data_IF_632380536286
#
_entry.id   IF_632380536286
#
_cell.length_a   1.000
_cell.length_b   1.000
_cell.length_c   1.000
_cell.angle_alpha   90.00
_cell.angle_beta   90.00
_cell.angle_gamma   90.00
#
_symmetry.space_group_name_H-M   'P 1'
#
loop_
_entity.id
_entity.type
_entity.pdbx_description
1 polymer ?
#
# COMPACT_ATOMS: atom_id res chain seq x y z
N UNK A 1 11.19 0.97 -7.47
CA UNK A 1 9.93 1.02 -6.20
C UNK A 1 8.59 0.78 -7.73
N UNK A 2 7.89 0.04 -7.53
CA UNK A 2 6.76 0.65 -8.08
C UNK A 2 5.56 0.90 -7.57
N UNK A 3 4.37 0.94 -8.39
CA UNK A 3 2.93 0.93 -7.76
C UNK A 3 1.98 0.12 -8.06
N UNK A 4 1.12 -0.02 -7.19
CA UNK A 4 -0.27 -0.42 -7.60
C UNK A 4 -0.99 0.38 -8.08
N UNK A 5 -1.77 0.66 -9.09
CA UNK A 5 -3.11 1.77 -9.31
C UNK A 5 -3.87 1.07 -9.83
N UNK A 6 -5.26 1.46 -9.73
CA UNK A 6 -6.65 1.06 -10.06
C UNK A 6 -7.76 1.77 -9.56
N UNK A 7 -8.99 1.19 -9.30
CA UNK A 7 -10.28 2.11 -8.77
C UNK A 7 -10.32 2.23 -7.29
N UNK A 8 -10.47 3.11 -6.29
CA UNK A 8 -10.45 3.08 -5.02
C UNK A 8 -10.56 1.97 -4.12
N UNK A 9 -11.72 1.08 -4.75
CA UNK A 9 -12.13 -0.59 -4.05
C UNK A 9 -10.65 -1.30 -4.60
N UNK A 10 -10.50 -1.32 -5.62
CA UNK A 10 -9.26 -2.30 -6.15
C UNK A 10 -8.15 -1.81 -4.98
N UNK A 11 -7.47 -0.68 -5.08
CA UNK A 11 -6.58 -0.19 -4.01
C UNK A 11 -6.37 -0.79 -2.74
N UNK A 12 -7.70 -0.02 -2.21
CA UNK A 12 -8.24 -0.75 -0.73
C UNK A 12 -8.08 -1.92 -0.98
N UNK A 13 -8.52 -2.71 -1.26
CA UNK A 13 -8.12 -4.35 -1.51
C UNK A 13 -6.85 -5.26 -1.53
N UNK A 14 -6.36 -4.03 -2.21
CA UNK A 14 -5.04 -4.13 -2.64
C UNK A 14 -3.61 -3.83 -1.06
N UNK A 15 -4.48 -2.95 -0.65
CA UNK A 15 -3.72 -2.64 0.66
C UNK A 15 -3.63 -3.33 1.57
N UNK A 16 -4.97 -4.05 1.92
CA UNK A 16 -5.28 -5.04 2.57
C UNK A 16 -4.98 -6.40 2.55
N UNK A 17 -4.13 -6.60 0.93
CA UNK A 17 -3.77 -7.76 1.12
C UNK A 17 -2.26 -7.87 1.49
N UNK A 18 -1.60 -6.82 1.04
CA UNK A 18 -0.28 -6.38 0.99
C UNK A 18 -0.10 -6.13 2.48
N UNK A 19 -0.75 -5.76 3.35
CA UNK A 19 -0.88 -5.38 4.92
C UNK A 19 -1.12 -6.99 5.41
N UNK A 20 -1.64 -7.93 5.03
CA UNK A 20 -2.01 -9.09 5.64
C UNK A 20 -0.76 -9.88 5.01
N UNK A 21 0.39 -9.38 4.32
CA UNK A 21 1.41 -10.46 4.12
C UNK A 21 2.25 -9.71 4.69
N UNK A 22 2.76 -8.26 5.02
CA UNK A 22 3.22 -7.72 5.58
C UNK A 22 3.26 -7.93 7.38
N UNK A 23 2.34 -7.79 7.77
CA UNK A 23 2.42 -8.48 9.03
C UNK A 23 2.18 -9.87 9.62
N UNK A 24 2.09 -11.05 9.07
CA UNK A 24 3.09 -11.91 8.63
C UNK A 24 4.30 -11.77 8.52
N UNK A 25 4.84 -11.68 7.66
CA UNK A 25 6.09 -11.11 7.67
C UNK A 25 6.91 -10.75 9.38
N UNK A 26 6.14 -9.61 9.73
CA UNK A 26 6.89 -8.83 10.71
C UNK A 26 5.83 -8.24 11.83
N UNK A 27 5.09 -9.26 12.40
CA UNK A 27 4.31 -9.29 13.62
C UNK A 27 4.53 -8.66 14.92
N UNK A 28 5.84 -8.28 15.20
CA UNK A 28 6.01 -7.47 16.39
C UNK A 28 7.05 -6.35 15.42
N UNK A 29 7.25 -4.92 15.82
CA UNK A 29 8.27 -3.78 16.23
C UNK A 29 9.08 -3.46 17.84
N UNK A 30 10.08 -3.11 17.40
CA UNK A 30 10.84 -2.58 18.43
C UNK A 30 10.20 -1.22 18.79
N UNK A 31 10.11 -0.89 20.32
CA UNK A 31 9.60 0.34 20.53
C UNK A 31 10.35 0.63 22.10
N UNK A 32 11.12 1.78 21.96
CA UNK A 32 11.86 2.05 23.18
C UNK A 32 12.29 1.30 23.50
N UNK A 33 12.74 -0.16 22.96
CA UNK A 33 13.76 -1.08 23.37
C UNK A 33 13.08 -2.52 23.97
N UNK A 34 11.64 -2.25 23.99
CA UNK A 34 10.99 -3.48 24.16
C UNK A 34 10.10 -3.95 22.52
N UNK A 35 9.76 -5.38 22.44
CA UNK A 35 8.95 -5.79 20.90
C UNK A 35 7.99 -5.47 21.77
N UNK A 36 7.23 -5.03 20.78
CA UNK A 36 5.60 -4.91 20.80
C UNK A 36 4.89 -5.75 19.97
N UNK A 37 3.70 -5.79 20.08
CA UNK A 37 2.93 -6.30 19.27
C UNK A 37 2.63 -4.62 17.71
N UNK A 38 3.07 -5.52 15.94
CA UNK A 38 3.57 -4.12 15.51
C UNK A 38 2.14 -3.33 14.95
N UNK A 39 2.31 -1.92 15.53
CA UNK A 39 1.29 -0.94 15.44
C UNK A 39 0.53 -0.92 14.05
N UNK A 40 0.96 -1.09 13.39
CA UNK A 40 0.91 -0.76 11.59
C UNK A 40 -0.76 -1.20 11.35
N UNK A 41 -1.26 -0.96 11.07
CA UNK A 41 -3.16 -1.14 10.31
C UNK A 41 -3.22 -1.63 9.22
N UNK A 42 -1.68 -0.86 8.20
CA UNK A 42 -2.09 -1.03 6.60
C UNK A 42 -0.48 -1.03 6.19
N UNK A 43 -0.86 -1.43 4.83
CA UNK A 43 0.75 -1.24 4.24
C UNK A 43 0.95 0.05 3.59
N UNK A 44 0.22 0.98 3.12
CA UNK A 44 0.12 1.86 3.06
C UNK A 44 -1.12 2.86 2.27
N UNK A 45 -1.12 4.77 2.86
CA UNK A 45 -2.17 5.27 2.77
C UNK A 45 -2.30 5.05 0.88
N UNK A 46 -3.24 4.71 0.70
CA UNK A 46 -3.90 5.19 -0.49
C UNK A 46 -4.12 6.43 -1.12
N UNK A 47 -3.65 7.01 -2.29
CA UNK A 47 -3.38 8.47 -2.43
C UNK A 47 -4.01 8.60 -4.19
N UNK A 48 -4.73 9.74 -4.50
CA UNK A 48 -5.47 9.36 -6.17
C UNK A 48 -4.07 10.09 -7.06
N UNK A 49 -3.91 9.88 -7.68
CA UNK A 49 -3.31 10.42 -9.45
C UNK A 49 -3.89 11.00 -9.56
N UNK A 50 -3.15 11.79 -10.79
CA UNK A 50 -3.59 12.85 -11.97
C UNK A 50 -4.82 12.07 -12.83
N UNK A 51 -4.38 10.89 -12.98
CA UNK A 51 -5.42 10.52 -13.84
C UNK A 51 -6.67 9.39 -13.74
N UNK A 52 -7.30 9.90 -11.99
CA UNK A 52 -8.26 9.88 -12.04
C UNK A 52 -8.46 8.08 -10.94
N UNK A 53 -7.10 7.38 -11.31
CA UNK A 53 -7.21 6.56 -10.26
C UNK A 53 -6.83 6.72 -8.89
N UNK A 54 -6.69 5.75 -8.20
CA UNK A 54 -5.71 5.68 -6.86
C UNK A 54 -4.48 5.02 -7.26
N UNK A 55 -3.50 5.09 -6.14
CA UNK A 55 -2.33 4.36 -6.01
C UNK A 55 -2.16 4.07 -4.38
N UNK A 56 -0.95 2.93 -4.44
CA UNK A 56 -0.27 2.43 -3.37
C UNK A 56 1.44 2.05 -3.83
N UNK A 57 2.30 1.83 -3.29
CA UNK A 57 3.64 1.31 -3.16
C UNK A 57 2.92 -0.01 -3.36
N UNK A 58 3.94 -1.28 -3.98
CA UNK A 58 3.64 -2.66 -4.02
C UNK A 58 4.50 -2.73 -3.34
N UNK A 59 3.69 -3.98 -3.09
CA UNK A 59 4.37 -4.64 -1.97
C UNK A 59 5.16 -5.63 -2.79
N UNK A 60 6.47 -5.42 -1.95
CA UNK A 60 7.72 -6.43 -3.13
C UNK A 60 7.19 -8.19 -2.74
N UNK A 61 7.50 -8.58 -4.17
CA UNK A 61 7.44 -10.43 -3.88
C UNK A 61 6.09 -10.95 -4.15
N UNK A 62 5.09 -9.65 -4.30
CA UNK A 62 3.76 -9.75 -4.36
C UNK A 62 3.43 -8.91 -6.25
N UNK A 63 2.59 -10.34 -6.84
CA UNK A 63 1.73 -9.72 -8.09
C UNK A 63 0.98 -8.82 -7.71
N UNK A 64 0.74 -7.79 -7.99
CA UNK A 64 -0.35 -6.74 -8.52
C UNK A 64 -2.02 -7.69 -8.37
N UNK A 65 -2.46 -6.99 -7.31
CA UNK A 65 -3.71 -7.56 -7.04
C UNK A 65 -5.19 -7.36 -8.37
N UNK A 66 -6.10 -8.21 -8.30
CA UNK A 66 -7.10 -7.97 -8.88
C UNK A 66 -7.48 -6.55 -9.57
N UNK A 67 -7.74 -6.03 -10.65
CA UNK A 67 -8.45 -4.47 -10.55
C UNK A 67 -7.25 -4.00 -10.34
N UNK A 68 -6.35 -4.15 -10.27
CA UNK A 68 -4.65 -2.86 -9.63
C UNK A 68 -3.89 -3.53 -11.41
N UNK A 69 -3.32 -2.47 -11.24
CA UNK A 69 -1.76 -2.41 -12.54
C UNK A 69 -0.90 -1.87 -12.11
N UNK A 70 0.83 -2.62 -12.15
CA UNK A 70 1.46 -2.52 -11.52
C UNK A 70 2.14 -1.49 -12.76
N UNK A 71 2.71 -0.18 -11.78
CA UNK A 71 3.14 0.71 -12.74
C UNK A 71 4.98 1.27 -11.99
N UNK A 72 5.12 1.30 -13.08
CA UNK A 72 6.66 2.25 -12.56
C UNK A 72 6.73 3.13 -11.70
N UNK A 73 6.01 3.95 -12.10
CA UNK A 73 6.01 5.72 -11.62
C UNK A 73 4.47 6.07 -11.49
N UNK A 74 4.37 7.23 -10.46
CA UNK A 74 2.90 7.43 -10.30
C UNK A 74 2.99 9.22 -10.33
N UNK A 75 2.07 10.02 -11.50
CA UNK A 75 2.31 11.31 -11.20
C UNK A 75 0.43 11.27 -9.72
N UNK A 76 1.20 12.10 -9.21
CA UNK A 76 0.15 12.61 -7.88
C UNK A 76 -0.51 13.92 -8.17
N UNK A 77 -2.16 13.69 -8.01
CA UNK A 77 -2.87 14.38 -7.42
C UNK A 77 -2.40 15.39 -6.48
N UNK A 78 -2.02 16.98 -7.03
CA UNK A 78 -1.81 18.17 -6.27
C UNK A 78 -2.74 17.90 -5.24
N UNK A 79 -2.42 18.02 -4.05
CA UNK A 79 -3.73 18.47 -2.81
C UNK A 79 -3.54 19.60 -3.06
N UNK A 80 -3.92 20.79 -3.14
CA UNK A 80 -4.18 21.83 -2.71
C UNK A 80 -4.80 21.58 -1.01
N UNK A 81 -4.20 22.51 0.00
CA UNK A 81 -4.55 22.31 1.18
C UNK A 81 -6.11 23.58 1.24
#
# INVERSE_FOLDING_TARGET
>A
MSYWTGSEAAIAAANAAAWAAYIADYPTAEHGGETVANPTTAWAEPAPTVAGDWAIPAYPGMTAPEGCREVAAVEWASFSP
#
